data_IF_307157096582
#
_entry.id   IF_307157096582
#
_cell.length_a   1.000
_cell.length_b   1.000
_cell.length_c   1.000
_cell.angle_alpha   90.00
_cell.angle_beta   90.00
_cell.angle_gamma   90.00
#
_symmetry.space_group_name_H-M   'P 1'
#
loop_
_entity.id
_entity.type
_entity.pdbx_description
1 polymer ?
#
# COMPACT_ATOMS: atom_id res chain seq x y z
N UNK A 1 -0.15 4.54 -38.36
CA UNK A 1 0.71 4.32 -36.71
C UNK A 1 -0.12 3.36 -36.06
N UNK A 2 0.25 2.55 -35.48
CA UNK A 2 -0.40 1.58 -34.75
C UNK A 2 -0.17 1.99 -33.16
N UNK A 3 -0.81 2.17 -31.78
CA UNK A 3 -0.48 2.52 -30.61
C UNK A 3 -1.03 0.94 -30.12
N UNK A 4 0.04 1.03 -28.72
CA UNK A 4 -0.38 -0.31 -28.47
C UNK A 4 0.17 0.09 -26.64
N UNK A 5 -0.59 -0.83 -25.54
CA UNK A 5 -0.54 -0.78 -24.27
C UNK A 5 0.31 -1.77 -24.05
N UNK A 6 1.73 -2.08 -23.59
CA UNK A 6 2.50 -2.85 -23.26
C UNK A 6 2.51 -3.63 -21.47
N UNK A 7 2.22 -4.65 -20.86
CA UNK A 7 2.57 -5.31 -19.84
C UNK A 7 3.57 -6.69 -19.67
N UNK A 8 4.10 -7.07 -18.89
CA UNK A 8 4.90 -7.88 -18.67
C UNK A 8 4.68 -9.12 -20.06
N UNK A 9 2.75 -9.50 -19.39
CA UNK A 9 2.21 -10.97 -19.78
C UNK A 9 1.10 -10.17 -20.78
N UNK A 10 0.89 -8.94 -21.51
CA UNK A 10 -0.44 -8.62 -21.91
C UNK A 10 0.10 -7.56 -22.76
N UNK A 11 -0.41 -8.05 -24.20
CA UNK A 11 -0.41 -6.46 -24.85
C UNK A 11 -1.47 -6.31 -25.31
N UNK A 12 -2.24 -4.72 -25.13
CA UNK A 12 -3.58 -3.89 -25.87
C UNK A 12 -3.72 -3.48 -27.20
N UNK A 13 -3.92 -3.44 -27.93
CA UNK A 13 -4.24 -2.52 -29.17
C UNK A 13 -4.87 -1.24 -29.12
N UNK A 14 -4.89 -0.52 -28.89
CA UNK A 14 -5.47 1.20 -29.08
C UNK A 14 -6.05 1.46 -30.67
N UNK A 15 -7.38 1.67 -30.05
CA UNK A 15 -8.31 2.24 -31.37
C UNK A 15 -7.85 3.14 -32.07
N UNK A 16 -7.73 3.15 -33.23
CA UNK A 16 -7.55 4.12 -33.90
C UNK A 16 -7.77 6.07 -34.24
N UNK A 17 -8.81 5.81 -33.20
CA UNK A 17 -9.78 7.59 -33.00
C UNK A 17 -9.19 7.57 -31.58
N UNK A 18 -9.97 6.99 -30.41
CA UNK A 18 -9.91 6.99 -29.40
C UNK A 18 -9.89 5.85 -28.31
N UNK A 19 -9.30 5.78 -27.29
CA UNK A 19 -9.50 4.14 -26.71
C UNK A 19 -10.04 4.92 -25.21
N UNK A 20 -10.96 4.07 -24.88
CA UNK A 20 -11.45 4.39 -23.06
C UNK A 20 -11.18 3.22 -22.32
N UNK A 21 -10.86 3.66 -21.31
CA UNK A 21 -9.91 2.97 -20.01
C UNK A 21 -11.31 2.94 -19.02
N UNK A 22 -11.67 2.06 -18.50
CA UNK A 22 -12.06 1.67 -17.32
C UNK A 22 -12.66 0.34 -16.28
N UNK A 23 -13.88 0.54 -15.77
CA UNK A 23 -14.24 -0.77 -14.88
C UNK A 23 -15.72 -0.90 -15.54
N UNK A 24 -16.16 0.02 -16.42
CA UNK A 24 -17.52 -0.21 -17.20
C UNK A 24 -16.99 -1.29 -18.24
N UNK A 25 -18.10 -2.17 -18.69
CA UNK A 25 -18.32 -3.03 -19.72
C UNK A 25 -18.01 -2.70 -20.90
N UNK A 26 -18.66 -1.37 -21.23
CA UNK A 26 -18.46 -0.45 -22.56
C UNK A 26 -17.20 0.00 -22.32
N UNK A 27 -15.97 0.02 -21.36
CA UNK A 27 -14.86 0.47 -21.99
C UNK A 27 -14.32 -0.16 -22.66
N UNK A 28 -13.29 0.03 -23.83
CA UNK A 28 -12.37 -0.51 -24.65
C UNK A 28 -11.21 -1.57 -23.82
N UNK A 29 -10.87 -0.95 -22.69
CA UNK A 29 -9.57 -1.23 -22.11
C UNK A 29 -11.04 -1.64 -21.08
N UNK A 30 -11.07 -2.75 -20.46
CA UNK A 30 -11.75 -3.25 -18.82
C UNK A 30 -10.94 -3.56 -18.01
N UNK A 31 -10.93 -2.81 -16.69
CA UNK A 31 -9.76 -3.30 -15.68
C UNK A 31 -10.59 -3.31 -14.36
N UNK A 32 -10.19 -5.00 -13.83
CA UNK A 32 -11.09 -4.87 -12.78
C UNK A 32 -10.58 -4.58 -11.50
N UNK A 33 -9.39 -3.90 -11.54
CA UNK A 33 -9.39 -2.90 -10.22
C UNK A 33 -10.19 -1.79 -9.71
N UNK A 34 -9.81 -2.24 -8.49
CA UNK A 34 -11.11 -1.72 -7.58
C UNK A 34 -10.60 -0.22 -7.33
N UNK A 35 -9.37 0.54 -7.46
CA UNK A 35 -8.66 1.71 -7.66
C UNK A 35 -9.24 2.41 -8.89
N UNK A 36 -9.97 1.57 -9.65
CA UNK A 36 -10.40 2.59 -11.62
C UNK A 36 -11.68 2.98 -10.95
N UNK A 37 -12.05 4.18 -12.07
CA UNK A 37 -13.77 4.38 -11.63
C UNK A 37 -13.95 3.49 -13.05
N UNK A 38 -15.37 3.83 -13.10
CA UNK A 38 -16.19 3.52 -14.08
C UNK A 38 -15.21 3.88 -15.42
N UNK A 39 -15.39 5.32 -15.94
CA UNK A 39 -14.56 5.86 -16.54
C UNK A 39 -13.50 6.59 -16.49
N UNK A 40 -12.25 5.91 -16.01
CA UNK A 40 -11.27 6.28 -15.43
C UNK A 40 -10.26 7.10 -16.42
N UNK A 41 -10.21 6.90 -17.64
CA UNK A 41 -9.36 7.39 -18.17
C UNK A 41 -9.42 7.51 -19.86
N UNK A 42 -9.52 8.42 -21.22
CA UNK A 42 -9.66 8.16 -22.58
C UNK A 42 -8.33 8.37 -23.25
N UNK A 43 -7.61 8.17 -24.01
CA UNK A 43 -6.15 7.65 -24.92
C UNK A 43 -6.53 8.26 -26.18
N UNK A 44 -6.52 9.56 -26.86
CA UNK A 44 -6.62 10.13 -28.05
C UNK A 44 -5.86 10.00 -29.01
N UNK A 45 -5.94 9.60 -30.02
CA UNK A 45 -4.69 9.60 -30.82
C UNK A 45 -4.64 10.36 -31.65
N UNK A 46 -5.55 11.29 -31.91
CA UNK A 46 -6.20 12.60 -33.52
C UNK A 46 -5.02 13.65 -32.78
N UNK A 47 -4.48 14.11 -34.28
CA UNK A 47 -2.91 14.82 -34.42
C UNK A 47 -2.66 15.90 -34.17
N UNK A 48 -3.88 16.39 -33.35
CA UNK A 48 -3.79 18.08 -33.26
C UNK A 48 -3.69 18.76 -31.43
N UNK A 49 -2.66 19.81 -31.49
CA UNK A 49 -2.64 20.09 -30.50
C UNK A 49 -1.47 20.71 -29.51
N UNK A 50 -1.09 21.38 -28.97
CA UNK A 50 -0.13 23.04 -28.81
C UNK A 50 0.62 22.12 -27.10
N UNK A 51 1.80 22.88 -26.81
CA UNK A 51 2.33 22.23 -25.42
C UNK A 51 1.72 23.14 -23.80
N UNK A 52 1.63 22.85 -23.43
CA UNK A 52 1.55 23.68 -21.80
C UNK A 52 2.35 22.42 -21.08
N UNK A 53 3.44 22.81 -20.05
CA UNK A 53 4.35 22.49 -19.31
C UNK A 53 3.83 20.82 -18.43
N UNK A 54 4.67 20.01 -18.36
CA UNK A 54 4.48 18.53 -17.41
C UNK A 54 3.94 18.68 -15.94
N UNK A 55 2.93 18.31 -15.78
CA UNK A 55 1.82 18.95 -14.88
C UNK A 55 1.44 17.53 -14.31
N UNK A 56 0.99 17.14 -13.49
CA UNK A 56 0.55 15.70 -12.73
C UNK A 56 -1.13 15.84 -12.79
N UNK A 57 -1.86 15.02 -13.52
CA UNK A 57 -3.06 15.37 -13.61
C UNK A 57 -4.37 14.68 -13.13
N UNK A 58 -5.05 15.16 -12.65
CA UNK A 58 -6.87 15.19 -12.44
C UNK A 58 -7.65 15.74 -13.20
N UNK A 59 -8.07 15.01 -14.18
CA UNK A 59 -9.11 15.74 -15.17
C UNK A 59 -8.41 16.67 -16.53
N UNK A 60 -7.45 16.23 -17.08
CA UNK A 60 -6.95 17.07 -18.12
C UNK A 60 -5.94 16.23 -18.81
N UNK A 61 -5.58 16.74 -19.99
CA UNK A 61 -4.90 16.08 -21.20
C UNK A 61 -3.35 15.87 -20.96
N UNK A 62 -2.73 14.93 -20.64
CA UNK A 62 -1.20 14.30 -20.88
C UNK A 62 -0.88 13.86 -22.26
N UNK A 63 0.20 14.92 -22.96
CA UNK A 63 0.36 14.32 -24.08
C UNK A 63 1.37 12.95 -23.99
N UNK A 64 1.23 11.73 -24.33
CA UNK A 64 1.85 10.59 -24.28
C UNK A 64 3.19 10.42 -25.17
N UNK A 65 4.06 9.88 -25.21
CA UNK A 65 5.39 9.60 -25.82
C UNK A 65 5.31 8.34 -25.83
N UNK A 66 5.87 7.05 -27.33
CA UNK A 66 6.74 5.92 -27.07
C UNK A 66 7.84 5.61 -26.03
N UNK A 67 6.86 4.75 -24.94
CA UNK A 67 7.66 4.80 -23.89
C UNK A 67 7.48 5.08 -22.36
N UNK A 68 6.61 6.03 -22.45
CA UNK A 68 5.80 6.40 -21.39
C UNK A 68 5.27 5.42 -20.42
N UNK A 69 5.28 5.41 -19.33
CA UNK A 69 4.39 4.21 -18.09
C UNK A 69 3.49 4.73 -17.68
N UNK A 70 2.30 4.38 -17.62
CA UNK A 70 0.46 4.53 -17.63
C UNK A 70 0.57 3.76 -16.43
N UNK A 71 0.04 4.39 -15.22
CA UNK A 71 -0.73 3.72 -14.33
C UNK A 71 -2.50 3.51 -13.83
N UNK A 72 -2.88 2.81 -14.21
CA UNK A 72 -4.38 3.05 -13.58
C UNK A 72 -4.84 2.75 -12.47
N UNK A 73 -5.33 3.79 -11.76
CA UNK A 73 -5.67 3.64 -10.36
C UNK A 73 -4.91 2.69 -9.28
N UNK A 74 -4.78 3.06 -7.99
CA UNK A 74 -3.97 2.89 -6.82
C UNK A 74 -3.57 1.07 -7.41
N UNK A 75 -2.19 0.83 -6.94
CA UNK A 75 -2.18 -0.35 -6.98
C UNK A 75 -1.96 -1.58 -8.59
N UNK A 76 -2.65 -0.57 -9.63
CA UNK A 76 -2.74 -1.23 -10.63
C UNK A 76 -1.10 -1.80 -11.33
N UNK A 77 -1.38 -2.26 -12.65
CA UNK A 77 -0.53 -2.48 -13.34
C UNK A 77 0.11 -1.74 -14.07
N UNK A 78 1.70 -1.50 -14.56
CA UNK A 78 2.09 -0.62 -15.49
C UNK A 78 1.61 -1.14 -16.75
N UNK A 79 1.66 -0.19 -17.81
CA UNK A 79 1.72 -0.65 -19.04
C UNK A 79 2.22 1.10 -19.64
N UNK A 80 3.53 0.01 -20.61
CA UNK A 80 4.24 1.11 -21.51
C UNK A 80 3.57 1.66 -22.79
N UNK A 81 3.47 2.71 -23.54
CA UNK A 81 2.87 2.96 -24.75
C UNK A 81 4.00 2.81 -26.04
N UNK A 82 3.73 1.97 -26.54
CA UNK A 82 4.27 1.27 -27.96
C UNK A 82 3.74 2.21 -28.75
N UNK A 83 4.20 2.68 -30.09
CA UNK A 83 4.04 3.11 -31.51
C UNK A 83 4.77 2.10 -32.29
N UNK A 84 4.08 1.39 -32.40
CA UNK A 84 4.77 0.38 -34.65
C UNK A 84 4.87 1.79 -35.85
N UNK A 85 5.86 2.27 -35.40
CA UNK A 85 6.34 3.12 -36.27
C UNK A 85 6.87 2.02 -37.88
N UNK A 86 6.36 1.88 -38.61
CA UNK A 86 7.00 1.05 -39.83
C UNK A 86 8.45 1.10 -40.27
N UNK A 87 9.04 1.82 -39.33
CA UNK A 87 10.52 2.52 -40.37
C UNK A 87 11.42 1.56 -38.54
N UNK A 88 11.35 0.86 -37.89
CA UNK A 88 12.30 0.46 -37.28
C UNK A 88 12.45 -0.89 -36.76
N UNK A 89 13.07 -2.04 -37.50
CA UNK A 89 13.85 -3.28 -36.60
C UNK A 89 15.02 -2.95 -37.14
N UNK A 90 16.52 -3.13 -36.78
CA UNK A 90 16.52 -4.47 -36.16
C UNK A 90 16.49 -5.23 -34.69
N UNK A 91 15.32 -6.31 -34.47
CA UNK A 91 15.48 -6.59 -33.21
C UNK A 91 16.51 -7.04 -32.33
N UNK A 92 16.65 -6.94 -30.63
CA UNK A 92 17.05 -7.85 -29.89
C UNK A 92 16.26 -7.96 -28.67
N UNK A 93 15.25 -9.01 -28.60
CA UNK A 93 14.78 -9.12 -27.82
C UNK A 93 15.16 -10.22 -27.76
N UNK A 94 16.07 -10.35 -26.85
CA UNK A 94 16.67 -11.48 -25.42
C UNK A 94 15.78 -12.06 -24.61
N UNK A 95 15.14 -12.84 -24.86
CA UNK A 95 14.46 -13.92 -23.80
C UNK A 95 14.60 -15.26 -24.62
N UNK A 96 15.56 -16.39 -24.16
CA UNK A 96 15.15 -17.54 -24.34
C UNK A 96 14.15 -18.88 -23.73
N UNK A 97 13.57 -19.35 -23.91
CA UNK A 97 14.01 -20.48 -23.99
C UNK A 97 13.94 -21.97 -25.50
N UNK A 98 14.99 -22.23 -25.87
CA UNK A 98 15.77 -23.00 -27.41
C UNK A 98 14.20 -24.12 -27.33
N UNK A 99 13.94 -24.68 -28.43
CA UNK A 99 13.96 -26.16 -28.89
C UNK A 99 14.72 -26.11 -29.96
N UNK A 100 15.62 -27.06 -29.83
CA UNK A 100 16.63 -27.23 -31.32
C UNK A 100 16.11 -27.64 -32.16
N UNK A 101 16.28 -26.96 -33.44
CA UNK A 101 16.29 -27.30 -34.84
C UNK A 101 16.54 -26.24 -36.21
N UNK A 102 16.77 -24.93 -36.24
CA UNK A 102 17.07 -24.02 -36.99
C UNK A 102 18.42 -23.44 -36.56
N UNK A 103 19.66 -24.04 -36.46
CA UNK A 103 20.61 -23.02 -36.82
C UNK A 103 22.18 -23.87 -37.21
N UNK A 104 21.62 -24.23 -38.30
CA UNK A 104 23.11 -24.74 -39.24
C UNK A 104 22.91 -23.94 -40.61
N UNK A 105 22.19 -23.89 -41.35
CA UNK A 105 22.42 -22.99 -42.56
C UNK A 105 22.96 -21.70 -42.55
N UNK A 106 23.18 -20.79 -41.41
CA UNK A 106 23.27 -19.25 -41.87
C UNK A 106 24.43 -19.55 -41.74
N UNK A 107 25.78 -20.20 -40.83
CA UNK A 107 27.13 -20.15 -40.95
C UNK A 107 27.62 -20.59 -42.10
N UNK A 108 27.73 -21.35 -42.99
CA UNK A 108 28.47 -21.64 -43.60
C UNK A 108 28.29 -20.68 -45.11
N UNK A 109 27.60 -19.49 -44.96
CA UNK A 109 26.56 -18.70 -46.51
C UNK A 109 27.67 -17.80 -46.33
N UNK A 110 28.77 -17.35 -45.53
CA UNK A 110 29.53 -16.17 -45.21
C UNK A 110 31.50 -16.60 -45.85
N UNK A 111 31.34 -17.86 -45.80
CA UNK A 111 32.59 -18.36 -46.12
C UNK A 111 33.25 -18.39 -47.53
N UNK A 112 32.55 -17.75 -48.26
CA UNK A 112 32.45 -18.13 -49.89
C UNK A 112 33.16 -16.84 -50.69
N UNK A 113 33.46 -15.54 -49.62
CA UNK A 113 34.25 -14.01 -49.89
C UNK A 113 35.05 -13.66 -49.64
N UNK A 114 36.64 -14.29 -49.33
CA UNK A 114 37.63 -14.02 -48.47
C UNK A 114 38.83 -14.08 -49.75
N UNK A 115 39.07 -12.58 -50.56
CA UNK A 115 40.12 -12.16 -50.62
C UNK A 115 40.12 -10.91 -50.39
N UNK A 116 41.36 -10.11 -49.52
CA UNK A 116 41.42 -8.62 -49.02
C UNK A 116 40.48 -8.02 -48.18
N UNK A 117 39.31 -8.32 -47.33
CA UNK A 117 38.01 -7.88 -46.79
C UNK A 117 38.83 -7.96 -45.09
N UNK A 118 39.41 -9.10 -44.68
CA UNK A 118 39.83 -9.46 -42.92
C UNK A 118 39.96 -8.48 -41.97
N UNK A 119 41.13 -7.45 -42.90
CA UNK A 119 41.83 -7.16 -41.66
C UNK A 119 40.68 -5.30 -40.78
N UNK A 120 39.70 -5.34 -41.95
CA UNK A 120 39.23 -3.56 -41.42
C UNK A 120 38.01 -4.41 -40.14
N UNK A 121 37.13 -5.19 -40.79
CA UNK A 121 35.82 -5.44 -40.08
C UNK A 121 36.67 -6.22 -38.75
N UNK A 122 37.42 -6.98 -38.29
CA UNK A 122 38.21 -7.25 -37.33
C UNK A 122 38.48 -6.28 -36.46
N UNK A 123 38.72 -4.99 -36.58
CA UNK A 123 38.94 -4.30 -35.99
C UNK A 123 38.23 -3.09 -35.11
N UNK A 124 37.05 -2.87 -36.18
CA UNK A 124 35.83 -2.19 -35.68
C UNK A 124 35.05 -3.16 -35.07
N UNK A 125 35.14 -5.05 -35.04
CA UNK A 125 34.42 -5.43 -33.89
C UNK A 125 35.27 -5.67 -32.76
N UNK A 126 36.83 -5.27 -32.47
CA UNK A 126 37.53 -5.68 -30.78
C UNK A 126 37.14 -4.26 -30.62
N UNK A 127 37.14 -3.05 -31.22
CA UNK A 127 37.02 -1.39 -30.69
C UNK A 127 35.20 -1.86 -30.22
N UNK A 128 34.67 -1.92 -31.11
CA UNK A 128 33.00 -2.37 -30.77
C UNK A 128 32.85 -3.28 -29.09
N UNK A 129 33.17 -4.30 -29.12
CA UNK A 129 33.35 -4.87 -27.95
C UNK A 129 33.79 -4.33 -27.06
N UNK A 130 35.31 -3.50 -26.98
CA UNK A 130 36.22 -2.79 -25.92
C UNK A 130 34.95 -1.89 -25.57
N UNK A 131 34.41 -1.06 -25.96
CA UNK A 131 33.38 0.19 -25.56
C UNK A 131 31.91 -0.70 -24.84
N UNK A 132 31.59 -1.71 -25.48
CA UNK A 132 30.70 -2.58 -24.78
C UNK A 132 30.86 -2.96 -23.43
N UNK A 133 32.55 -3.86 -23.38
CA UNK A 133 32.56 -3.71 -22.08
C UNK A 133 33.33 -2.71 -21.06
N UNK A 134 33.58 -1.72 -21.63
CA UNK A 134 33.20 -0.45 -20.74
C UNK A 134 32.49 0.16 -20.28
N UNK A 135 31.22 -0.16 -21.02
CA UNK A 135 30.14 0.09 -20.61
C UNK A 135 29.45 -0.45 -19.69
N UNK A 136 29.35 -2.09 -19.38
CA UNK A 136 29.28 -2.87 -18.90
C UNK A 136 29.80 -2.84 -17.35
N UNK A 137 31.15 -2.21 -17.21
CA UNK A 137 32.05 -1.80 -16.22
C UNK A 137 31.47 -0.63 -15.74
N UNK A 138 31.33 0.31 -16.30
CA UNK A 138 30.84 1.21 -15.82
C UNK A 138 29.47 1.46 -15.04
N UNK A 139 28.27 0.65 -16.02
CA UNK A 139 27.30 0.20 -15.58
C UNK A 139 27.14 -0.74 -14.25
N UNK A 140 27.83 -1.63 -13.73
CA UNK A 140 28.42 -2.31 -12.85
C UNK A 140 28.80 -1.57 -11.80
N UNK A 141 29.71 -0.55 -11.69
CA UNK A 141 30.14 0.56 -10.94
C UNK A 141 28.65 1.34 -10.58
N UNK A 142 28.17 2.13 -11.18
CA UNK A 142 26.77 2.60 -10.95
C UNK A 142 25.78 1.80 -10.55
N UNK A 143 25.73 0.60 -10.39
CA UNK A 143 24.79 -0.16 -9.86
C UNK A 143 25.13 -0.64 -8.46
N UNK A 144 26.58 -0.34 -7.72
CA UNK A 144 27.19 -0.73 -6.78
C UNK A 144 27.43 0.46 -5.87
N UNK A 145 27.44 1.74 -6.63
CA UNK A 145 27.03 2.86 -6.27
C UNK A 145 25.82 3.19 -5.63
N UNK A 146 24.65 2.92 -6.19
CA UNK A 146 23.37 2.90 -5.69
C UNK A 146 23.04 1.59 -5.14
N UNK A 147 23.09 0.57 -4.72
CA UNK A 147 23.38 -0.50 -4.07
C UNK A 147 23.55 0.40 -2.47
N UNK A 148 24.72 1.20 -2.70
CA UNK A 148 25.67 1.40 -1.19
C UNK A 148 24.59 2.63 -0.82
N UNK A 149 25.03 3.87 -1.34
CA UNK A 149 23.36 5.06 -1.09
C UNK A 149 21.78 4.31 -0.59
N UNK A 150 21.55 3.19 -1.39
CA UNK A 150 20.45 2.71 -0.38
C UNK A 150 20.64 1.92 0.38
N UNK A 151 21.59 1.27 0.85
CA UNK A 151 21.60 0.16 1.96
C UNK A 151 22.20 1.56 3.26
N UNK A 152 22.64 2.62 2.63
CA UNK A 152 22.96 4.09 3.62
C UNK A 152 21.97 4.36 4.10
N UNK A 153 20.55 4.55 2.80
CA UNK A 153 19.20 5.22 3.55
C UNK A 153 18.26 4.41 4.09
N UNK A 154 18.82 3.04 3.97
CA UNK A 154 17.96 2.35 4.55
C UNK A 154 18.13 2.15 6.14
N UNK A 155 19.49 2.51 6.70
CA UNK A 155 19.90 3.08 8.42
C UNK A 155 19.68 4.58 8.41
N UNK A 156 18.41 4.44 8.32
CA UNK A 156 17.29 5.78 8.30
C UNK A 156 17.90 6.74 9.21
N UNK A 157 17.96 7.95 9.70
CA UNK A 157 18.77 8.93 11.13
C UNK A 157 18.77 8.73 12.07
N UNK A 158 19.93 8.51 12.67
CA UNK A 158 20.00 7.84 13.64
C UNK A 158 19.42 8.70 14.73
N UNK A 159 19.34 9.89 15.22
CA UNK A 159 19.08 10.82 15.57
C UNK A 159 17.59 10.74 15.38
N UNK A 160 16.22 10.68 14.61
CA UNK A 160 15.38 10.58 14.14
C UNK A 160 14.86 9.13 14.62
N UNK A 161 15.54 7.96 14.65
CA UNK A 161 15.55 6.61 14.77
C UNK A 161 15.70 6.75 16.85
N UNK A 162 16.36 6.70 17.34
CA UNK A 162 17.03 7.24 18.76
C UNK A 162 15.81 8.16 19.59
N UNK A 163 15.39 9.54 19.01
CA UNK A 163 14.16 10.05 19.17
C UNK A 163 12.67 9.32 19.35
N UNK A 164 12.80 8.42 18.88
CA UNK A 164 11.39 8.01 18.19
C UNK A 164 11.75 6.74 19.47
N UNK A 165 12.24 6.08 19.13
CA UNK A 165 12.83 4.96 20.84
C UNK A 165 12.55 6.24 22.35
N UNK A 166 12.92 7.31 22.26
CA UNK A 166 12.56 7.78 23.56
C UNK A 166 11.37 8.08 23.88
N UNK A 167 10.24 8.82 22.43
CA UNK A 167 9.13 8.45 22.63
C UNK A 167 7.89 7.60 22.71
N UNK A 168 8.43 6.38 22.63
CA UNK A 168 8.06 5.14 22.43
C UNK A 168 7.95 5.08 24.62
N UNK A 169 9.11 4.83 25.09
CA UNK A 169 9.35 4.71 26.23
C UNK A 169 8.31 5.67 27.13
N UNK A 170 8.57 6.59 26.81
CA UNK A 170 7.97 8.02 27.52
C UNK A 170 5.80 7.98 27.63
N UNK A 171 5.97 7.27 26.06
CA UNK A 171 4.24 7.25 25.78
C UNK A 171 4.28 6.06 26.70
N UNK A 172 4.76 4.68 26.87
CA UNK A 172 4.46 3.77 27.65
C UNK A 172 4.55 3.93 29.26
N UNK A 173 5.51 5.09 29.65
CA UNK A 173 5.32 5.38 30.94
C UNK A 173 3.96 6.25 31.46
N UNK A 174 3.88 7.13 30.58
CA UNK A 174 2.63 7.94 30.63
C UNK A 174 1.15 6.74 30.36
N UNK A 175 1.05 6.05 29.71
CA UNK A 175 -0.12 5.11 29.76
C UNK A 175 -0.02 4.40 31.18
N UNK A 176 1.29 3.88 31.93
CA UNK A 176 1.55 3.49 33.28
C UNK A 176 0.56 4.09 33.93
N UNK A 177 1.46 5.02 34.35
CA UNK A 177 0.63 6.58 35.36
C UNK A 177 -0.26 6.88 34.69
N UNK A 178 -1.30 6.65 33.46
CA UNK A 178 -2.32 7.09 33.22
C UNK A 178 -3.49 6.09 34.14
N UNK A 179 -3.17 4.82 33.89
CA UNK A 179 -3.73 3.33 34.31
C UNK A 179 -3.46 3.42 36.21
N UNK A 180 -2.19 3.96 36.60
CA UNK A 180 -2.27 4.09 38.00
C UNK A 180 -3.24 4.96 38.77
N UNK A 181 -2.78 6.21 38.00
CA UNK A 181 -4.26 7.04 38.39
C UNK A 181 -5.74 6.80 38.42
N UNK A 182 -6.06 6.01 37.66
CA UNK A 182 -7.52 5.21 37.03
C UNK A 182 -7.96 4.44 37.96
N UNK A 183 -6.88 3.78 38.85
CA UNK A 183 -7.10 2.67 39.52
C UNK A 183 -7.29 3.68 41.06
N UNK A 184 -6.63 4.45 41.40
CA UNK A 184 -6.51 5.28 42.89
C UNK A 184 -7.94 6.42 42.58
N UNK A 185 -8.63 6.67 41.41
CA UNK A 185 -9.72 7.33 41.44
C UNK A 185 -10.90 6.16 41.55
N UNK A 186 -10.73 4.74 41.37
CA UNK A 186 -11.91 3.91 41.50
C UNK A 186 -11.33 3.22 43.38
N UNK A 187 -10.90 3.54 43.78
CA UNK A 187 -11.10 2.94 44.75
C UNK A 187 -11.86 3.53 45.84
N UNK A 188 -11.43 5.05 46.12
CA UNK A 188 -12.05 5.47 47.21
C UNK A 188 -13.84 5.78 46.45
N UNK A 189 -14.00 5.32 45.47
CA UNK A 189 -15.47 5.49 45.07
C UNK A 189 -16.22 4.09 45.60
N UNK A 190 -14.88 3.10 45.54
CA UNK A 190 -15.55 1.65 45.80
C UNK A 190 -16.11 1.60 47.25
N UNK A 191 -14.64 2.01 47.81
CA UNK A 191 -14.57 2.36 49.32
C UNK A 191 -16.18 3.00 50.13
N UNK A 192 -15.97 3.99 49.45
CA UNK A 192 -17.59 5.37 50.00
C UNK A 192 -18.86 4.35 49.45
N UNK A 193 -18.73 4.18 48.69
CA UNK A 193 -19.91 2.74 48.47
C UNK A 193 -20.30 1.56 49.66
N UNK A 194 -19.36 0.83 49.54
CA UNK A 194 -19.27 -0.10 50.57
C UNK A 194 -19.50 0.23 52.09
N UNK A 195 -18.95 1.45 52.50
CA UNK A 195 -19.53 1.96 53.55
C UNK A 195 -21.16 2.81 53.80
N UNK A 196 -21.32 2.89 52.72
CA UNK A 196 -22.70 3.53 52.65
C UNK A 196 -23.78 2.70 52.82
N UNK A 197 -23.53 1.14 52.32
CA UNK A 197 -24.65 0.25 52.29
C UNK A 197 -24.10 -0.64 53.34
N UNK A 198 -22.97 -0.53 54.46
CA UNK A 198 -23.10 -1.06 55.62
C UNK A 198 -24.07 -0.14 56.50
N UNK A 199 -23.89 1.37 56.80
CA UNK A 199 -25.03 2.05 57.06
C UNK A 199 -26.41 1.94 57.24
N UNK A 200 -26.29 1.61 55.58
CA UNK A 200 -27.82 1.06 54.89
C UNK A 200 -28.32 -0.15 55.69
N UNK A 201 -27.59 -1.15 55.95
CA UNK A 201 -27.61 -2.58 56.86
C UNK A 201 -27.82 -2.32 58.03
N UNK A 202 -27.05 -1.46 58.87
CA UNK A 202 -27.32 -1.11 60.17
C UNK A 202 -28.40 -0.59 60.36
N UNK A 203 -29.05 0.59 60.01
CA UNK A 203 -30.20 1.06 59.94
C UNK A 203 -32.16 0.02 59.46
N UNK A 204 -31.66 -0.53 58.69
CA UNK A 204 -32.22 -1.76 58.50
C UNK A 204 -32.61 -2.73 59.97
N UNK A 205 -31.45 -3.35 60.23
CA UNK A 205 -31.40 -3.99 61.28
C UNK A 205 -31.83 -3.35 62.47
N UNK A 206 -31.75 -1.79 62.60
CA UNK A 206 -32.55 -1.22 64.20
C UNK A 206 -34.08 -0.86 63.48
N UNK A 207 -34.17 -0.46 62.47
CA UNK A 207 -35.55 -0.66 61.96
C UNK A 207 -36.43 -2.30 62.51
N UNK A 208 -36.25 -3.10 61.59
CA UNK A 208 -36.55 -4.60 62.04
C UNK A 208 -36.49 -4.98 63.67
N UNK A 209 -35.82 -4.26 64.70
CA UNK A 209 -35.65 -4.89 65.49
C UNK A 209 -36.64 -3.20 66.51
N UNK A 210 -36.59 -2.16 65.96
CA UNK A 210 -37.41 -1.20 66.16
C UNK A 210 -39.47 -1.49 65.93
N UNK A 211 -39.83 -2.42 65.38
CA UNK A 211 -40.63 -3.18 64.62
C UNK A 211 -41.29 -4.05 65.72
N UNK A 212 -40.21 -4.83 65.91
CA UNK A 212 -40.43 -5.67 66.49
C UNK A 212 -40.84 -5.86 68.24
N UNK A 213 -40.12 -4.52 68.70
CA UNK A 213 -40.33 -3.91 70.08
C UNK A 213 -41.81 -3.11 69.93
N UNK A 214 -42.35 -2.54 68.56
CA UNK A 214 -43.77 -1.84 68.78
C UNK A 214 -44.90 -3.05 68.47
N UNK A 215 -44.39 -4.38 68.03
CA UNK A 215 -45.32 -5.00 68.00
C UNK A 215 -45.72 -5.99 69.67
N UNK A 216 -43.99 -6.42 70.07
CA UNK A 216 -44.91 -6.41 71.70
C UNK A 216 -45.24 -5.78 72.13
N UNK A 217 -45.45 -4.34 72.32
CA UNK A 217 -46.01 -3.29 73.21
C UNK A 217 -47.17 -3.50 72.78
N UNK A 218 -47.61 -3.46 71.12
CA UNK A 218 -49.01 -3.13 71.04
C UNK A 218 -49.38 -4.64 71.40
N UNK A 219 -48.55 -5.92 71.93
CA UNK A 219 -49.77 -7.02 72.24
C UNK A 219 -49.85 -7.35 73.51
N UNK A 220 -48.93 -6.83 74.39
CA UNK A 220 -49.01 -6.24 75.70
C UNK A 220 -50.51 -5.48 76.22
N UNK A 221 -50.15 -4.05 75.23
CA UNK A 221 -51.47 -3.43 75.57
C UNK A 221 -52.92 -3.88 75.37
N UNK A 222 -52.72 -4.75 73.91
CA UNK A 222 -54.02 -5.68 73.76
C UNK A 222 -54.42 -6.40 75.32
N UNK A 223 -53.56 -6.95 75.55
CA UNK A 223 -53.67 -8.22 76.52
C UNK A 223 -54.25 -7.27 77.51
N UNK A 224 -54.08 -6.34 78.44
CA UNK A 224 -54.29 -5.49 79.52
C UNK A 224 -55.15 -4.71 79.12
N UNK A 225 -55.85 -4.30 77.79
CA UNK A 225 -57.11 -3.83 77.78
C UNK A 225 -58.23 -4.93 77.89
N UNK A 226 -57.24 -6.09 77.36
CA UNK A 226 -58.77 -7.48 77.19
C UNK A 226 -59.13 -7.51 79.08
N UNK A 227 -58.12 -7.43 79.53
CA UNK A 227 -58.27 -7.95 81.20
C UNK A 227 -59.30 -6.70 81.89
N UNK A 228 -58.56 -5.36 81.18
CA UNK A 228 -59.83 -3.98 82.03
C UNK A 228 -61.37 -4.56 81.11
N UNK A 229 -61.68 -4.83 80.29
CA UNK A 229 -62.92 -5.16 79.69
C UNK A 229 -63.59 -6.27 80.11
N UNK A 230 -63.03 -7.11 81.31
CA UNK A 230 -63.56 -8.38 82.01
C UNK A 230 -63.95 -8.11 83.26
N UNK A 231 -63.28 -6.96 83.87
CA UNK A 231 -63.67 -6.32 85.65
C UNK A 231 -64.74 -5.49 85.65
#
# INVERSE_FOLDING_TARGET
>A
MKGYLKTLNWVFKLQPKSTTIGRHKDSDLCLQNSGVDECHATVDCSAHWTYVNDCRIHNATVRLSPGDQLHFGYGGSTYELCIDSEKSFPLLAAHSPVPQVWVRSQKEQRLHRLGDGNVHVSVCFEDESQRKDDAIMALKEEVSALRLQLSQKKQGDPDVTHRLRCLESDIKEKKDQIQQLKQQMLEPQRCSGEMLGQAVTERDQKISSLLEQMDKVKNENNSSMCLLETL
#
